data_IF_841217142584
#
_entry.id   IF_841217142584
#
_cell.length_a   1.000
_cell.length_b   1.000
_cell.length_c   1.000
_cell.angle_alpha   90.00
_cell.angle_beta   90.00
_cell.angle_gamma   90.00
#
_symmetry.space_group_name_H-M   'P 1'
#
loop_
_entity.id
_entity.type
_entity.pdbx_description
1 polymer ?
#
# COMPACT_ATOMS: atom_id res chain seq x y z
N UNK A 1 20.72 -54.06 47.14
CA UNK A 1 20.68 -54.62 45.84
C UNK A 1 19.94 -54.06 44.68
N UNK A 2 20.55 -53.64 43.63
CA UNK A 2 19.73 -53.24 42.18
C UNK A 2 18.71 -52.82 42.21
N UNK A 3 19.17 -51.60 40.81
CA UNK A 3 20.39 -51.27 39.73
C UNK A 3 19.80 -49.82 38.81
N UNK A 4 20.75 -49.38 38.56
CA UNK A 4 20.96 -48.62 37.25
C UNK A 4 20.27 -47.68 36.92
N UNK A 5 20.95 -46.15 37.01
CA UNK A 5 21.08 -45.34 36.32
C UNK A 5 19.66 -45.20 34.44
N UNK A 6 19.06 -43.94 34.45
CA UNK A 6 18.79 -43.56 32.93
C UNK A 6 19.17 -41.86 33.21
N UNK A 7 19.62 -40.90 32.62
CA UNK A 7 19.61 -39.88 31.97
C UNK A 7 18.96 -39.85 30.72
N UNK A 8 17.87 -38.74 30.89
CA UNK A 8 17.30 -38.71 29.47
C UNK A 8 16.99 -37.42 29.30
N UNK A 9 17.50 -36.65 28.15
CA UNK A 9 17.16 -35.60 27.62
C UNK A 9 16.15 -34.29 27.68
N UNK A 10 16.50 -33.23 27.90
CA UNK A 10 16.40 -32.15 26.99
C UNK A 10 14.76 -32.15 26.28
N UNK A 11 13.84 -31.16 26.57
CA UNK A 11 12.99 -31.53 26.09
C UNK A 11 12.25 -29.98 26.61
N UNK A 12 13.49 -28.50 26.05
CA UNK A 12 12.57 -27.36 26.08
C UNK A 12 11.09 -27.15 25.02
N UNK A 13 10.49 -27.23 25.28
CA UNK A 13 8.98 -27.24 24.49
C UNK A 13 8.92 -25.66 24.02
N UNK A 14 9.22 -25.18 23.44
CA UNK A 14 9.35 -24.22 22.36
C UNK A 14 7.45 -24.27 22.12
N UNK A 15 6.78 -24.04 22.96
CA UNK A 15 4.83 -24.18 22.25
C UNK A 15 5.34 -22.59 20.62
N UNK A 16 5.64 -22.66 19.98
CA UNK A 16 5.74 -22.25 18.55
C UNK A 16 4.20 -22.96 18.17
N UNK A 17 3.35 -21.62 18.14
CA UNK A 17 1.78 -21.97 17.35
C UNK A 17 2.65 -21.88 15.86
N UNK A 18 2.69 -22.72 15.20
CA UNK A 18 2.80 -22.64 13.55
C UNK A 18 1.01 -23.12 13.60
N UNK A 19 0.90 -21.57 12.85
CA UNK A 19 -0.25 -21.65 12.20
C UNK A 19 -0.79 -22.52 11.14
N UNK A 20 -1.15 -23.16 10.52
CA UNK A 20 -1.79 -23.78 9.15
C UNK A 20 -1.11 -23.36 7.97
N UNK A 21 -0.58 -23.49 7.13
CA UNK A 21 0.21 -23.10 6.11
C UNK A 21 -1.06 -23.67 5.06
N UNK A 22 -1.65 -22.38 4.78
CA UNK A 22 -2.98 -21.97 4.12
C UNK A 22 -2.27 -22.20 2.59
N UNK A 23 -2.88 -23.25 2.19
CA UNK A 23 -2.82 -23.67 0.70
C UNK A 23 -3.01 -22.68 -0.21
N UNK A 24 -1.76 -21.94 -0.51
CA UNK A 24 -2.23 -20.54 -1.63
C UNK A 24 -2.80 -20.78 -2.84
N UNK A 25 -3.81 -20.50 -2.97
CA UNK A 25 -4.24 -20.55 -4.35
C UNK A 25 -3.33 -20.35 -5.47
N UNK A 26 -3.34 -21.20 -6.67
CA UNK A 26 -2.60 -20.44 -7.77
C UNK A 26 -2.44 -19.22 -8.18
N UNK A 27 -3.57 -18.36 -8.04
CA UNK A 27 -3.94 -16.97 -8.07
C UNK A 27 -3.11 -16.43 -6.76
N UNK A 28 -3.06 -16.61 -5.76
CA UNK A 28 -2.46 -16.03 -4.92
C UNK A 28 -0.80 -16.16 -4.46
N UNK A 29 0.09 -17.25 -5.52
CA UNK A 29 1.29 -17.55 -5.85
C UNK A 29 1.86 -16.74 -6.78
N UNK A 30 1.37 -15.82 -7.32
CA UNK A 30 2.03 -14.79 -8.03
C UNK A 30 2.17 -13.25 -7.85
N UNK A 31 1.20 -13.32 -7.02
CA UNK A 31 1.02 -11.61 -6.21
C UNK A 31 1.80 -12.00 -5.35
N UNK A 32 3.40 -11.56 -5.32
CA UNK A 32 3.92 -10.90 -3.68
C UNK A 32 2.97 -10.22 -3.04
N UNK A 33 2.48 -10.64 -1.66
CA UNK A 33 1.65 -10.15 -0.76
C UNK A 33 2.19 -9.37 0.25
N UNK A 34 2.68 -8.43 -0.55
CA UNK A 34 3.77 -7.03 0.57
C UNK A 34 2.79 -5.71 0.46
N UNK A 35 1.71 -6.05 0.12
CA UNK A 35 1.11 -4.89 1.25
C UNK A 35 1.09 -5.55 2.58
N UNK A 36 2.10 -4.89 3.33
CA UNK A 36 2.29 -5.01 5.11
C UNK A 36 1.41 -3.84 5.51
N UNK A 37 0.33 -4.14 5.97
CA UNK A 37 -0.50 -2.46 6.95
C UNK A 37 0.49 -2.54 8.18
N UNK A 38 1.13 -1.66 7.80
CA UNK A 38 2.23 -0.81 8.48
C UNK A 38 1.51 0.14 9.37
N UNK A 39 1.25 -0.02 10.92
CA UNK A 39 0.68 0.92 11.89
C UNK A 39 1.62 1.22 12.78
N UNK A 40 1.46 2.76 13.36
CA UNK A 40 2.26 3.49 13.84
C UNK A 40 3.91 3.83 13.60
N UNK A 41 3.82 4.44 12.44
CA UNK A 41 4.57 4.88 11.67
C UNK A 41 4.22 6.66 12.04
N UNK A 42 5.69 7.27 12.19
CA UNK A 42 5.80 8.60 12.18
C UNK A 42 5.40 9.47 11.41
N UNK A 43 5.08 10.45 11.07
CA UNK A 43 4.26 11.09 10.16
C UNK A 43 4.96 11.79 8.96
N UNK A 44 6.47 12.29 9.19
CA UNK A 44 7.54 12.76 8.20
C UNK A 44 8.02 10.74 7.97
N UNK A 45 7.64 9.75 8.40
CA UNK A 45 8.64 8.71 7.54
C UNK A 45 6.86 8.42 6.84
N UNK A 46 5.93 8.55 6.81
CA UNK A 46 4.82 8.21 5.96
C UNK A 46 5.28 8.83 5.33
N UNK A 47 5.08 10.09 5.13
CA UNK A 47 5.43 10.64 3.88
C UNK A 47 6.40 10.38 2.99
N UNK A 48 7.63 10.22 3.40
CA UNK A 48 9.28 9.93 3.05
C UNK A 48 8.70 8.73 2.21
N UNK A 49 8.01 7.39 2.41
CA UNK A 49 7.16 6.40 1.96
C UNK A 49 6.42 6.39 1.11
N UNK A 50 5.36 7.26 1.26
CA UNK A 50 4.60 7.53 0.23
C UNK A 50 5.06 8.23 -0.98
N UNK A 51 6.02 9.38 -0.79
CA UNK A 51 6.79 9.68 -1.90
C UNK A 51 7.34 9.22 -2.78
N UNK A 52 8.06 7.77 -2.21
CA UNK A 52 9.00 6.97 -2.62
C UNK A 52 8.16 6.31 -3.04
N UNK A 53 6.51 5.80 -2.92
CA UNK A 53 5.93 5.04 -4.00
C UNK A 53 5.21 5.37 -5.08
N UNK A 54 5.14 6.20 -4.37
CA UNK A 54 4.28 7.65 -6.00
C UNK A 54 5.28 7.25 -7.04
N UNK A 55 6.55 7.51 -6.75
CA UNK A 55 8.03 7.91 -7.82
C UNK A 55 8.15 6.44 -8.48
N UNK A 56 7.47 5.45 -8.05
CA UNK A 56 7.82 4.03 -8.19
C UNK A 56 6.88 3.13 -8.52
N UNK A 57 6.29 3.64 -9.49
CA UNK A 57 4.98 2.87 -10.25
C UNK A 57 5.46 2.03 -11.27
N UNK A 58 4.28 1.03 -11.66
CA UNK A 58 4.63 0.15 -12.87
C UNK A 58 4.54 0.96 -14.10
N UNK A 59 4.02 1.81 -14.01
CA UNK A 59 4.00 2.45 -15.53
C UNK A 59 4.01 3.85 -15.36
N UNK A 60 4.44 4.85 -16.23
CA UNK A 60 5.14 5.84 -16.06
C UNK A 60 4.15 6.72 -16.11
N UNK A 61 3.15 6.73 -16.69
CA UNK A 61 2.08 7.85 -16.72
C UNK A 61 1.44 7.90 -15.29
N UNK A 62 1.31 7.26 -14.89
CA UNK A 62 0.80 7.60 -13.01
C UNK A 62 2.05 8.07 -12.39
N UNK A 63 3.38 7.51 -12.21
CA UNK A 63 4.98 8.26 -11.76
C UNK A 63 4.51 9.58 -12.15
N UNK A 64 4.22 9.99 -13.40
CA UNK A 64 4.38 11.74 -13.48
C UNK A 64 3.26 12.23 -13.10
N UNK A 65 1.81 11.53 -13.09
CA UNK A 65 0.70 12.46 -12.34
C UNK A 65 0.47 12.13 -10.33
N UNK A 66 0.84 10.78 -10.28
CA UNK A 66 0.48 10.78 -8.84
C UNK A 66 1.90 10.86 -7.84
N UNK A 67 3.08 10.94 -8.75
CA UNK A 67 4.57 11.11 -8.37
C UNK A 67 4.76 12.90 -8.19
N UNK A 68 4.01 13.77 -9.23
CA UNK A 68 4.30 15.10 -9.15
C UNK A 68 3.16 15.29 -8.18
N UNK A 69 1.94 15.15 -8.17
CA UNK A 69 1.14 15.19 -7.21
C UNK A 69 1.35 14.87 -5.70
N UNK A 70 1.95 14.23 -5.57
CA UNK A 70 2.74 13.69 -4.58
C UNK A 70 3.69 14.44 -3.20
N UNK A 71 4.25 15.62 -4.34
CA UNK A 71 5.92 16.37 -4.45
C UNK A 71 5.12 17.69 -3.64
N UNK A 72 3.91 18.17 -4.20
CA UNK A 72 3.22 19.32 -3.88
C UNK A 72 2.06 19.12 -2.94
N UNK A 73 1.86 18.25 -2.64
CA UNK A 73 0.58 18.23 -1.94
C UNK A 73 1.17 17.25 -0.11
N UNK A 74 1.87 16.74 -0.46
CA UNK A 74 2.34 15.63 1.10
C UNK A 74 2.91 16.68 1.68
N UNK A 75 3.71 17.60 1.60
CA UNK A 75 4.09 18.41 2.91
C UNK A 75 2.97 18.98 3.27
N UNK A 76 1.66 19.50 3.00
CA UNK A 76 0.82 19.89 3.38
C UNK A 76 -0.29 19.11 4.16
N UNK A 77 -0.16 17.97 4.35
CA UNK A 77 -1.22 17.25 4.21
C UNK A 77 -1.07 16.36 5.77
N UNK A 78 -2.57 16.53 6.60
CA UNK A 78 -2.19 16.28 8.05
C UNK A 78 -2.30 14.46 8.21
N UNK A 79 -2.00 13.75 9.05
CA UNK A 79 -1.73 12.62 8.72
C UNK A 79 -2.55 11.20 8.88
N UNK A 80 -4.29 11.87 8.66
CA UNK A 80 -5.27 11.45 8.37
C UNK A 80 -5.12 10.82 6.95
N UNK A 81 -5.08 12.55 5.77
CA UNK A 81 -5.52 12.66 5.04
C UNK A 81 -4.21 11.78 3.80
N UNK A 82 -2.89 11.70 4.99
CA UNK A 82 -1.56 10.37 4.35
C UNK A 82 -2.09 9.08 4.53
N UNK A 83 -2.96 9.03 5.30
CA UNK A 83 -3.74 7.62 5.52
C UNK A 83 -4.68 7.33 4.35
N UNK A 84 -5.42 7.77 4.08
CA UNK A 84 -6.42 8.06 3.09
C UNK A 84 -5.90 8.15 1.55
N UNK A 85 -4.60 8.71 1.57
CA UNK A 85 -3.53 8.82 0.49
C UNK A 85 -3.06 7.37 0.24
N UNK A 86 -2.54 6.54 1.53
CA UNK A 86 -2.15 5.61 1.35
C UNK A 86 -3.20 4.11 0.67
N UNK A 87 -4.59 4.57 1.25
CA UNK A 87 -5.12 3.77 0.89
C UNK A 87 -5.25 3.63 -0.29
N UNK A 88 -5.60 4.66 -1.57
CA UNK A 88 -5.97 4.64 -2.75
C UNK A 88 -4.71 4.41 -3.68
N UNK A 89 -3.89 4.75 -3.28
CA UNK A 89 -2.48 3.91 -3.95
C UNK A 89 -1.97 2.48 -3.62
N UNK A 90 -2.07 2.25 -2.70
CA UNK A 90 -1.87 1.02 -2.19
C UNK A 90 -3.02 -0.44 -2.23
N UNK A 91 -4.16 0.23 -2.58
CA UNK A 91 -5.40 -0.29 -2.26
C UNK A 91 -5.46 -1.74 -3.25
N UNK A 92 -6.82 -2.13 -3.56
CA UNK A 92 -6.89 -3.37 -4.02
C UNK A 92 -7.13 -3.30 -5.59
N UNK A 93 -6.77 -1.92 -6.25
CA UNK A 93 -6.77 -1.67 -7.60
C UNK A 93 -5.58 -1.39 -8.37
N UNK A 94 -5.75 -2.37 -9.72
CA UNK A 94 -4.57 -2.04 -10.37
C UNK A 94 -4.16 -0.82 -10.80
N UNK A 95 -2.66 -0.70 -11.65
CA UNK A 95 -2.20 0.59 -11.89
C UNK A 95 -3.42 0.91 -13.12
N UNK A 96 -3.25 0.28 -13.55
CA UNK A 96 -4.12 0.59 -15.24
C UNK A 96 -5.56 0.91 -15.01
N UNK A 97 -6.50 0.75 -14.00
CA UNK A 97 -7.53 1.32 -13.61
C UNK A 97 -7.54 2.48 -13.04
N UNK A 98 -6.43 2.44 -12.16
CA UNK A 98 -5.67 3.55 -10.84
C UNK A 98 -5.88 5.10 -12.44
N UNK A 99 -5.05 4.89 -13.58
CA UNK A 99 -4.98 5.92 -14.30
C UNK A 99 -5.82 6.17 -15.34
N UNK A 100 -7.60 4.85 -15.40
CA UNK A 100 -8.77 5.24 -15.73
C UNK A 100 -9.33 5.86 -15.13
N UNK A 101 -9.36 5.83 -14.09
CA UNK A 101 -9.77 6.82 -12.80
C UNK A 101 -9.62 7.92 -12.58
N UNK A 102 -8.22 8.53 -12.56
CA UNK A 102 -7.60 9.62 -12.72
C UNK A 102 -8.03 10.29 -14.25
N UNK A 103 -7.89 9.54 -15.12
CA UNK A 103 -7.55 10.09 -16.59
C UNK A 103 -9.10 10.94 -16.62
N UNK A 104 -10.60 10.08 -15.97
CA UNK A 104 -11.97 10.30 -15.88
C UNK A 104 -12.25 9.39 -17.29
N UNK A 105 -11.57 8.14 -17.91
CA UNK A 105 -11.80 7.91 -19.10
C UNK A 105 -12.89 6.63 -18.38
N UNK A 106 -12.78 6.61 -17.00
CA UNK A 106 -13.36 5.36 -16.57
C UNK A 106 -13.78 6.05 -15.36
N UNK A 107 -15.26 5.31 -14.49
CA UNK A 107 -15.46 5.77 -13.90
C UNK A 107 -15.43 5.24 -12.41
N UNK A 108 -14.71 5.94 -11.48
CA UNK A 108 -14.18 5.26 -10.67
C UNK A 108 -15.28 4.26 -9.31
N UNK A 109 -14.81 3.46 -8.63
CA UNK A 109 -15.58 3.03 -7.56
C UNK A 109 -16.44 3.63 -6.24
N UNK A 110 -17.64 3.78 -5.80
CA UNK A 110 -18.05 4.85 -5.03
C UNK A 110 -16.87 5.32 -3.74
N UNK A 111 -16.18 3.87 -3.11
CA UNK A 111 -15.45 4.69 -2.63
C UNK A 111 -14.28 5.31 -3.08
N UNK A 112 -13.46 5.65 -3.96
CA UNK A 112 -12.92 6.47 -4.34
C UNK A 112 -13.67 7.81 -5.32
N UNK A 113 -14.87 7.96 -5.31
CA UNK A 113 -15.72 8.95 -5.32
C UNK A 113 -15.87 9.90 -4.54
N UNK A 114 -15.95 8.80 -3.08
CA UNK A 114 -16.11 9.59 -1.64
C UNK A 114 -15.04 10.77 -1.01
N UNK A 115 -13.78 10.31 -1.42
CA UNK A 115 -12.38 10.27 -1.21
C UNK A 115 -12.09 11.77 -1.09
N UNK A 116 -11.96 12.65 -0.46
CA UNK A 116 -11.52 13.77 -0.60
C UNK A 116 -10.06 14.35 -1.45
N UNK A 117 -9.31 13.19 -1.41
CA UNK A 117 -7.99 13.32 -1.22
C UNK A 117 -8.06 12.61 -2.97
N UNK A 118 -8.86 12.09 -3.47
CA UNK A 118 -9.03 11.46 -4.99
C UNK A 118 -9.65 12.80 -5.78
N UNK A 119 -10.41 13.66 -4.96
CA UNK A 119 -10.99 14.59 -5.79
C UNK A 119 -10.05 15.73 -6.04
N UNK A 120 -9.06 16.01 -5.32
CA UNK A 120 -8.08 16.59 -5.49
C UNK A 120 -6.90 16.10 -6.18
N UNK A 121 -6.66 14.69 -6.36
CA UNK A 121 -5.99 14.47 -7.59
C UNK A 121 -6.25 14.72 -8.80
N UNK A 122 -7.46 14.56 -9.33
CA UNK A 122 -8.42 14.86 -10.47
C UNK A 122 -8.42 16.58 -10.68
N UNK A 123 -8.53 17.42 -9.63
CA UNK A 123 -8.78 18.72 -9.71
C UNK A 123 -7.09 19.13 -9.88
N UNK A 124 -6.53 18.21 -9.25
CA UNK A 124 -4.46 18.73 -10.07
C UNK A 124 -4.76 18.29 -11.33
N UNK A 125 -4.88 17.32 -12.14
CA UNK A 125 -4.41 16.87 -13.33
C UNK A 125 -5.44 17.59 -14.34
N UNK A 126 -6.23 18.16 -13.82
CA UNK A 126 -7.33 19.71 -14.55
C UNK A 126 -6.69 20.88 -14.54
N UNK A 127 -5.83 21.06 -13.50
CA UNK A 127 -4.90 22.40 -13.53
C UNK A 127 -3.81 21.86 -14.61
N UNK A 128 -3.03 20.91 -14.30
CA UNK A 128 -2.12 20.60 -15.18
C UNK A 128 -2.28 20.61 -16.66
N UNK A 129 -3.48 20.19 -17.23
CA UNK A 129 -4.20 20.22 -18.25
C UNK A 129 -4.86 21.50 -19.38
N UNK A 130 -5.23 22.06 -18.03
CA UNK A 130 -4.98 23.67 -18.71
C UNK A 130 -3.94 24.53 -18.98
N UNK A 131 -3.18 24.27 -18.05
CA UNK A 131 -1.89 24.87 -17.71
C UNK A 131 -0.75 24.58 -19.47
N UNK A 132 -1.15 24.23 -20.25
CA UNK A 132 -0.02 23.08 -21.23
C UNK A 132 -1.13 23.95 -22.59
N UNK A 133 -1.78 24.59 -22.74
CA UNK A 133 -2.78 24.68 -23.51
C UNK A 133 -2.48 26.53 -23.48
#
# INVERSE_FOLDING_TARGET
MNRLVALSSFAIRRCIMVRPLRRLTPFERFYSSTAVERTGEETETLRARLLYQSKKRGILENDIIIGGFAQEALAGMSHEELLEYDSIINGDHMEWDLFYFMSGKKEPPKELQESAIFRRIQEYIKKKATAVN
#
